data_IF_426840012649
#
_entry.id   IF_426840012649
#
_cell.length_a   1.000
_cell.length_b   1.000
_cell.length_c   1.000
_cell.angle_alpha   90.00
_cell.angle_beta   90.00
_cell.angle_gamma   90.00
#
_symmetry.space_group_name_H-M   'P 1'
#
loop_
_entity.id
_entity.type
_entity.pdbx_description
1 polymer ?
#
# COMPACT_ATOMS: atom_id res chain seq x y z
N UNK A 1 41.42 66.51 -58.11
CA UNK A 1 40.25 66.09 -57.39
C UNK A 1 40.11 65.11 -56.45
N UNK A 2 39.78 65.91 -55.11
CA UNK A 2 40.08 65.18 -54.20
C UNK A 2 38.70 64.29 -53.27
N UNK A 3 38.88 62.98 -53.01
CA UNK A 3 38.03 62.30 -52.69
C UNK A 3 37.87 62.18 -51.10
N UNK A 4 37.16 62.37 -50.44
CA UNK A 4 36.93 62.45 -49.09
C UNK A 4 36.25 61.19 -48.70
N UNK A 5 37.32 60.24 -47.61
CA UNK A 5 36.37 59.09 -46.98
C UNK A 5 35.99 59.61 -45.78
N UNK A 6 34.39 59.61 -45.58
CA UNK A 6 33.80 59.52 -43.58
C UNK A 6 33.97 58.27 -42.97
N UNK A 7 34.72 58.15 -42.04
CA UNK A 7 34.60 57.04 -41.24
C UNK A 7 33.75 57.24 -40.10
N UNK A 8 32.67 56.16 -40.21
CA UNK A 8 31.46 56.20 -39.44
C UNK A 8 31.93 55.16 -38.51
N UNK A 9 31.91 55.74 -36.72
CA UNK A 9 32.48 54.96 -35.62
C UNK A 9 30.99 54.29 -35.09
N UNK A 10 30.97 52.87 -35.34
CA UNK A 10 29.81 52.02 -35.13
C UNK A 10 30.00 52.24 -33.09
N UNK A 11 29.04 52.36 -32.20
CA UNK A 11 29.02 52.38 -30.98
C UNK A 11 28.41 51.07 -30.65
N UNK A 12 28.77 49.52 -30.55
CA UNK A 12 28.48 48.30 -30.06
C UNK A 12 27.95 48.46 -28.66
N UNK A 13 26.67 48.48 -28.27
CA UNK A 13 25.90 48.03 -27.38
C UNK A 13 25.67 47.00 -26.74
N UNK A 14 26.92 46.40 -25.81
CA UNK A 14 26.84 45.27 -24.98
C UNK A 14 25.83 45.14 -24.00
N UNK A 15 24.50 44.49 -24.67
CA UNK A 15 23.53 43.90 -23.81
C UNK A 15 23.95 43.10 -22.88
N UNK A 16 23.74 43.51 -21.26
CA UNK A 16 23.98 42.81 -19.96
C UNK A 16 22.81 41.39 -20.38
N UNK A 17 22.88 40.06 -20.51
CA UNK A 17 21.99 39.56 -20.15
C UNK A 17 22.10 39.37 -18.83
N UNK A 18 20.82 39.58 -17.82
CA UNK A 18 21.33 39.05 -16.64
C UNK A 18 20.21 38.04 -16.89
N UNK A 19 21.02 36.95 -15.97
CA UNK A 19 20.36 35.41 -15.77
C UNK A 19 19.32 35.88 -14.78
N UNK A 20 17.87 35.73 -15.48
CA UNK A 20 16.74 35.44 -15.26
C UNK A 20 16.53 34.01 -14.52
N UNK A 21 17.22 33.74 -13.37
CA UNK A 21 16.79 31.95 -13.02
C UNK A 21 15.31 31.83 -12.94
N UNK A 22 14.55 31.63 -13.92
CA UNK A 22 13.67 30.53 -13.70
C UNK A 22 13.26 29.79 -12.37
N UNK A 23 12.60 30.31 -11.43
CA UNK A 23 12.83 29.43 -10.24
C UNK A 23 11.30 28.53 -11.24
N UNK A 24 11.56 27.40 -10.71
CA UNK A 24 10.84 26.24 -11.04
C UNK A 24 9.58 26.75 -10.47
N UNK A 25 8.60 26.27 -10.58
CA UNK A 25 7.06 27.14 -9.93
C UNK A 25 7.41 25.40 -8.76
N UNK A 26 7.21 26.13 -7.01
CA UNK A 26 7.31 25.35 -6.47
C UNK A 26 6.23 24.76 -6.30
N UNK A 27 5.81 23.41 -6.54
CA UNK A 27 4.55 22.43 -6.48
C UNK A 27 4.20 22.75 -4.85
N UNK A 28 2.67 23.62 -5.21
CA UNK A 28 1.95 23.39 -3.75
C UNK A 28 1.66 22.22 -3.41
N UNK A 29 2.01 22.02 -2.04
CA UNK A 29 2.19 20.85 -1.36
C UNK A 29 0.21 20.57 -0.92
N UNK A 30 -0.22 19.36 -1.16
CA UNK A 30 -1.35 19.09 -1.47
C UNK A 30 -1.67 18.28 0.17
N UNK A 31 -3.06 18.75 0.07
CA UNK A 31 -3.52 18.03 1.52
C UNK A 31 -3.31 16.63 1.56
N UNK A 32 -2.81 16.16 3.24
CA UNK A 32 -3.36 14.64 3.31
C UNK A 32 -4.45 14.19 2.72
N UNK A 33 -4.91 12.79 3.24
CA UNK A 33 -5.69 11.95 2.68
C UNK A 33 -5.64 10.93 4.10
N UNK A 34 -7.02 9.79 4.12
CA UNK A 34 -7.14 9.09 4.98
C UNK A 34 -7.40 7.98 3.74
N UNK A 35 -7.13 6.36 4.48
CA UNK A 35 -7.81 5.61 3.34
C UNK A 35 -8.13 4.38 4.46
N UNK A 36 -8.40 2.67 4.16
CA UNK A 36 -9.30 1.95 5.43
C UNK A 36 -8.90 0.53 4.28
N UNK A 37 -8.13 -0.32 5.66
CA UNK A 37 -8.50 -1.46 5.08
C UNK A 37 -9.57 -2.53 4.80
N UNK A 38 -9.69 -3.13 4.31
CA UNK A 38 -10.41 -3.83 4.32
C UNK A 38 -10.63 -5.35 3.37
N UNK A 39 -9.51 -6.36 4.14
CA UNK A 39 -8.39 -7.24 2.93
C UNK A 39 -9.43 -7.80 1.90
N UNK A 40 -10.74 -8.60 2.39
CA UNK A 40 -10.97 -9.48 1.60
C UNK A 40 -12.66 -8.99 0.78
N UNK A 41 -12.92 -7.48 0.89
CA UNK A 41 -13.91 -7.24 0.96
C UNK A 41 -14.49 -7.37 -0.78
N UNK A 42 -13.30 -7.70 -1.77
CA UNK A 42 -13.89 -8.74 -2.98
C UNK A 42 -14.79 -10.22 -2.65
N UNK A 43 -14.61 -10.45 -1.59
CA UNK A 43 -15.46 -11.75 -1.20
C UNK A 43 -16.57 -11.55 -0.56
N UNK A 44 -17.18 -10.67 -0.63
CA UNK A 44 -18.63 -10.06 0.34
C UNK A 44 -20.01 -10.11 -0.85
N UNK A 45 -20.81 -10.63 -0.12
CA UNK A 45 -22.18 -10.20 -1.10
C UNK A 45 -22.21 -8.94 -1.69
N UNK A 46 -22.66 -8.60 -2.58
CA UNK A 46 -22.95 -7.65 -3.49
C UNK A 46 -23.02 -6.49 -2.51
N UNK A 47 -24.13 -6.57 -2.07
CA UNK A 47 -25.44 -5.53 -1.07
C UNK A 47 -23.78 -5.44 0.19
N UNK A 48 -23.31 -6.26 0.78
CA UNK A 48 -22.71 -5.86 1.70
C UNK A 48 -21.12 -5.05 1.35
N UNK A 49 -20.90 -5.35 0.62
CA UNK A 49 -19.93 -4.65 -0.71
C UNK A 49 -19.93 -3.46 -0.76
N UNK A 50 -21.09 -3.29 -1.33
CA UNK A 50 -21.76 -1.73 -1.76
C UNK A 50 -21.74 -0.95 -0.39
N UNK A 51 -22.64 -1.44 0.78
CA UNK A 51 -22.56 -0.72 1.98
C UNK A 51 -20.92 -0.36 2.24
N UNK A 52 -20.43 -1.50 2.45
CA UNK A 52 -18.64 -0.66 2.72
C UNK A 52 -18.40 0.12 1.82
N UNK A 53 -17.91 -0.16 1.12
CA UNK A 53 -17.70 1.13 -0.25
C UNK A 53 -18.68 2.45 -0.14
N UNK A 54 -19.86 2.44 0.04
CA UNK A 54 -20.57 3.87 0.70
C UNK A 54 -20.34 4.60 2.48
N UNK A 55 -20.11 3.76 2.92
CA UNK A 55 -19.33 3.84 4.27
C UNK A 55 -17.99 4.72 3.90
N UNK A 56 -16.62 3.99 3.26
CA UNK A 56 -15.76 4.47 3.12
C UNK A 56 -15.97 5.90 2.40
N UNK A 57 -16.60 5.86 1.60
CA UNK A 57 -16.98 7.03 0.89
C UNK A 57 -17.64 8.42 1.82
N UNK A 58 -19.02 7.90 2.64
CA UNK A 58 -18.94 8.91 3.44
C UNK A 58 -18.06 9.35 4.54
N UNK A 59 -16.99 8.41 4.78
CA UNK A 59 -16.28 8.74 5.64
C UNK A 59 -14.91 9.96 4.81
N UNK A 60 -15.08 9.93 3.96
CA UNK A 60 -14.28 10.84 2.86
C UNK A 60 -13.03 9.79 2.52
N UNK A 61 -12.78 9.03 2.79
CA UNK A 61 -11.32 8.15 2.77
C UNK A 61 -11.72 7.56 1.21
N UNK A 62 -10.64 7.78 0.88
CA UNK A 62 -9.93 7.88 -0.23
C UNK A 62 -9.18 6.41 -1.15
N UNK A 63 -8.26 5.92 -0.27
CA UNK A 63 -7.97 4.39 -0.53
C UNK A 63 -8.39 3.50 0.08
N UNK A 64 -8.72 2.24 -0.45
CA UNK A 64 -9.26 0.74 0.04
C UNK A 64 -8.39 -0.13 -0.20
N UNK A 65 -7.53 -1.19 0.82
CA UNK A 65 -6.38 -1.96 0.84
C UNK A 65 -7.43 -3.33 0.93
N UNK A 66 -6.87 -4.04 -0.21
CA UNK A 66 -7.33 -5.33 -0.34
C UNK A 66 -6.11 -6.61 -0.33
N UNK A 67 -6.30 -7.77 0.00
CA UNK A 67 -5.17 -8.49 -0.95
C UNK A 67 -5.71 -9.72 -1.43
N UNK A 68 -4.41 -10.19 -2.47
CA UNK A 68 -4.81 -11.41 -3.24
C UNK A 68 -4.27 -12.45 -2.52
N UNK A 69 -5.59 -13.13 -1.54
CA UNK A 69 -5.47 -14.43 -0.80
C UNK A 69 -6.77 -15.21 -0.35
N UNK A 70 -6.65 -16.03 -0.56
CA UNK A 70 -7.70 -16.98 0.00
C UNK A 70 -8.60 -16.90 0.93
N UNK A 71 -9.53 -16.48 0.65
CA UNK A 71 -11.38 -16.30 1.99
C UNK A 71 -11.71 -17.17 2.50
N UNK A 72 -11.83 -17.60 3.75
CA UNK A 72 -12.89 -18.53 4.02
C UNK A 72 -14.26 -18.64 3.90
N UNK A 73 -14.93 -19.30 3.72
CA UNK A 73 -17.11 -18.56 4.06
C UNK A 73 -16.93 -18.25 5.53
N UNK A 74 -17.80 -17.06 5.44
CA UNK A 74 -18.21 -16.36 6.32
C UNK A 74 -16.82 -16.26 6.97
N UNK A 75 -15.78 -15.83 6.54
CA UNK A 75 -15.00 -14.72 7.34
C UNK A 75 -15.40 -14.15 8.21
N UNK A 76 -14.76 -13.73 9.43
CA UNK A 76 -14.60 -12.62 10.35
C UNK A 76 -16.14 -12.56 10.76
N UNK A 77 -17.42 -13.30 10.07
CA UNK A 77 -18.86 -12.86 10.39
C UNK A 77 -19.53 -12.22 9.74
N UNK A 78 -18.79 -11.97 8.34
CA UNK A 78 -19.14 -11.17 7.30
C UNK A 78 -20.52 -11.61 6.68
N UNK A 79 -20.43 -12.89 6.41
CA UNK A 79 -21.46 -13.63 5.52
C UNK A 79 -20.57 -13.88 4.05
N UNK A 80 -19.37 -13.14 4.11
CA UNK A 80 -18.67 -13.46 2.67
C UNK A 80 -18.53 -14.97 2.06
N UNK A 81 -18.21 -14.83 0.95
CA UNK A 81 -18.02 -16.53 0.11
C UNK A 81 -16.64 -16.89 0.17
N UNK A 82 -16.89 -18.26 0.03
CA UNK A 82 -15.36 -18.73 -0.30
C UNK A 82 -14.69 -17.87 -1.63
N UNK A 83 -13.14 -18.04 -0.95
CA UNK A 83 -12.53 -17.33 -2.34
C UNK A 83 -11.27 -17.97 -2.19
N UNK A 84 -10.99 -18.90 -3.59
CA UNK A 84 -9.97 -19.29 -3.42
C UNK A 84 -8.57 -18.51 -3.81
N UNK A 85 -7.61 -19.05 -3.50
CA UNK A 85 -6.38 -18.38 -3.66
C UNK A 85 -6.04 -18.57 -5.71
N UNK A 86 -5.09 -17.30 -6.31
CA UNK A 86 -5.48 -17.24 -7.54
C UNK A 86 -4.41 -18.76 -8.51
N UNK A 87 -3.62 -19.07 -6.91
CA UNK A 87 -2.77 -20.33 -7.21
C UNK A 87 -3.36 -21.42 -6.26
N UNK A 88 -4.54 -21.85 -6.40
CA UNK A 88 -5.16 -22.73 -5.48
C UNK A 88 -4.80 -23.93 -5.18
N UNK A 89 -3.94 -24.67 -5.55
CA UNK A 89 -3.45 -26.21 -5.42
C UNK A 89 -1.98 -26.21 -6.29
N UNK A 90 -1.66 -25.42 -7.60
CA UNK A 90 -0.20 -25.82 -7.45
C UNK A 90 0.14 -24.58 -8.12
N UNK A 91 1.40 -24.29 -8.03
CA UNK A 91 1.99 -23.04 -8.30
C UNK A 91 2.22 -22.84 -9.90
N UNK A 92 1.63 -21.74 -10.39
CA UNK A 92 2.18 -21.47 -11.85
C UNK A 92 0.42 -22.26 -12.42
N UNK A 93 -0.41 -22.41 -11.89
CA UNK A 93 -1.83 -23.08 -12.42
C UNK A 93 -2.68 -21.96 -11.88
N UNK A 94 -3.20 -21.44 -12.44
CA UNK A 94 -3.98 -19.92 -12.49
C UNK A 94 -5.69 -20.26 -12.58
N UNK A 95 -6.18 -19.90 -11.27
CA UNK A 95 -7.81 -19.46 -11.12
C UNK A 95 -7.92 -18.11 -10.87
N UNK A 96 -8.40 -16.96 -12.05
CA UNK A 96 -8.99 -15.72 -11.89
C UNK A 96 -10.53 -15.82 -11.57
N UNK A 97 -10.66 -16.52 -10.40
CA UNK A 97 -12.34 -15.98 -10.23
C UNK A 97 -11.78 -15.18 -8.85
N UNK A 98 -10.55 -14.90 -8.21
CA UNK A 98 -10.43 -14.04 -7.31
C UNK A 98 -10.33 -12.53 -7.96
N UNK A 99 -9.18 -13.03 -8.84
CA UNK A 99 -9.24 -11.39 -10.32
C UNK A 99 -10.50 -10.86 -10.83
N UNK A 100 -11.17 -11.43 -10.75
CA UNK A 100 -12.45 -11.21 -11.48
C UNK A 100 -13.45 -10.54 -10.19
N UNK A 101 -13.46 -10.99 -9.37
CA UNK A 101 -14.24 -9.91 -8.39
C UNK A 101 -13.45 -8.63 -7.92
N UNK A 102 -12.27 -9.09 -8.04
CA UNK A 102 -11.31 -7.65 -7.48
C UNK A 102 -11.81 -6.81 -8.56
N UNK A 103 -11.74 -7.02 -9.62
CA UNK A 103 -12.28 -6.46 -11.24
C UNK A 103 -13.61 -5.56 -11.22
N UNK A 104 -14.19 -6.62 -10.20
CA UNK A 104 -16.09 -5.90 -9.70
C UNK A 104 -15.64 -4.97 -8.79
N UNK A 105 -15.09 -5.18 -7.69
CA UNK A 105 -14.81 -4.00 -6.56
C UNK A 105 -14.11 -2.58 -6.98
N UNK A 106 -12.98 -2.90 -8.03
CA UNK A 106 -12.23 -1.89 -8.61
C UNK A 106 -13.26 -0.87 -9.29
N UNK A 107 -14.07 -1.45 -10.53
CA UNK A 107 -15.23 -0.72 -10.73
C UNK A 107 -16.15 0.36 -9.75
N UNK A 108 -16.49 -0.77 -9.27
CA UNK A 108 -17.44 -0.51 -7.80
C UNK A 108 -16.94 1.07 -6.90
N UNK A 109 -15.58 1.08 -6.61
CA UNK A 109 -14.87 1.71 -6.04
C UNK A 109 -14.40 3.17 -6.40
N UNK A 110 -13.95 2.87 -7.85
CA UNK A 110 -13.68 3.95 -8.49
C UNK A 110 -15.32 5.07 -8.83
N UNK A 111 -16.19 4.48 -8.45
CA UNK A 111 -17.51 4.93 -9.10
C UNK A 111 -17.79 5.73 -7.57
N UNK A 112 -16.75 5.92 -6.56
CA UNK A 112 -16.85 6.59 -5.13
C UNK A 112 -15.66 6.92 -4.92
N UNK A 113 -15.00 7.22 -5.99
CA UNK A 113 -13.86 7.69 -6.11
C UNK A 113 -12.84 7.29 -5.08
N UNK A 114 -12.90 6.11 -4.55
CA UNK A 114 -12.06 5.47 -4.01
C UNK A 114 -10.86 4.45 -4.79
N UNK A 115 -9.68 4.96 -4.40
CA UNK A 115 -8.83 3.84 -5.96
C UNK A 115 -8.16 2.52 -4.42
N UNK A 116 -7.66 1.39 -5.23
CA UNK A 116 -7.25 0.43 -4.60
C UNK A 116 -5.68 0.29 -3.98
N UNK A 117 -5.55 -0.06 -2.96
CA UNK A 117 -4.19 -0.64 -2.67
C UNK A 117 -4.11 -2.38 -3.02
N UNK A 118 -3.85 -2.81 -3.83
CA UNK A 118 -3.61 -4.44 -3.80
C UNK A 118 -2.22 -5.09 -3.20
N UNK A 119 -2.50 -5.57 -2.31
CA UNK A 119 -1.37 -6.70 -1.64
C UNK A 119 -1.41 -8.28 -2.60
N UNK A 120 -0.36 -8.32 -3.59
CA UNK A 120 -0.81 -9.50 -4.77
C UNK A 120 -0.24 -10.20 -3.92
N UNK A 121 0.69 -10.64 -2.53
CA UNK A 121 0.43 -11.63 -1.62
C UNK A 121 0.08 -11.29 -0.23
N UNK A 122 -0.11 -12.39 0.52
CA UNK A 122 -0.16 -12.35 1.90
C UNK A 122 1.11 -12.80 2.68
N UNK A 123 2.25 -12.64 3.24
CA UNK A 123 2.94 -13.45 4.32
C UNK A 123 2.51 -14.77 4.61
N UNK A 124 1.29 -14.30 5.63
CA UNK A 124 0.63 -15.28 6.22
C UNK A 124 0.17 -16.57 5.74
N UNK A 125 0.25 -17.01 4.40
CA UNK A 125 -0.41 -18.05 3.47
C UNK A 125 1.10 -18.76 3.45
N UNK A 126 2.26 -18.18 3.80
CA UNK A 126 3.19 -19.36 4.06
C UNK A 126 3.62 -20.07 5.06
N UNK A 127 2.20 -21.01 5.87
CA UNK A 127 2.79 -21.52 6.56
C UNK A 127 1.96 -20.91 8.23
N UNK A 128 1.90 -19.94 8.30
CA UNK A 128 1.40 -18.98 9.52
C UNK A 128 -0.35 -19.78 9.90
N UNK A 129 -1.39 -18.82 9.06
CA UNK A 129 -2.74 -19.02 9.43
C UNK A 129 -3.28 -19.63 8.19
N UNK A 130 -2.18 -19.73 7.04
CA UNK A 130 -3.23 -20.14 6.14
C UNK A 130 -1.72 -20.94 5.75
N UNK A 131 -2.15 -21.69 4.23
CA UNK A 131 -1.18 -22.59 3.63
C UNK A 131 -1.56 -22.65 2.08
N UNK A 132 -0.94 -21.61 1.42
CA UNK A 132 -0.75 -21.78 0.19
C UNK A 132 -0.06 -22.96 -0.78
N UNK A 133 -0.26 -22.73 -2.13
CA UNK A 133 0.52 -23.82 -3.13
C UNK A 133 2.07 -23.69 -2.88
N UNK A 134 2.80 -22.53 -2.50
CA UNK A 134 3.95 -22.39 -2.21
C UNK A 134 4.47 -23.45 -1.01
N UNK A 135 3.93 -23.34 -0.45
CA UNK A 135 3.64 -24.44 1.19
C UNK A 135 4.16 -25.81 0.75
N UNK A 136 2.95 -26.28 -0.33
CA UNK A 136 3.05 -27.80 -0.65
C UNK A 136 4.03 -27.79 -1.48
N UNK A 137 4.36 -27.32 -2.20
CA UNK A 137 5.47 -27.42 -3.41
C UNK A 137 6.95 -27.09 -3.04
N UNK A 138 7.23 -26.28 -1.70
CA UNK A 138 8.41 -26.50 -1.36
C UNK A 138 8.71 -26.87 0.25
N UNK A 139 7.84 -27.73 0.56
CA UNK A 139 7.47 -28.19 1.68
C UNK A 139 8.21 -27.14 2.77
N UNK A 140 7.82 -25.93 3.00
CA UNK A 140 7.69 -25.08 4.16
C UNK A 140 7.01 -25.65 5.20
N UNK A 141 7.68 -25.27 6.55
CA UNK A 141 7.10 -25.62 7.54
C UNK A 141 6.33 -25.07 8.26
N UNK A 142 5.36 -25.14 8.91
CA UNK A 142 4.14 -24.44 9.75
C UNK A 142 4.82 -23.48 10.53
N UNK A 143 4.56 -22.70 10.42
CA UNK A 143 4.89 -21.18 11.38
C UNK A 143 3.90 -21.11 12.90
N UNK A 144 4.09 -20.90 14.15
CA UNK A 144 3.64 -20.29 14.62
C UNK A 144 3.84 -18.76 14.99
N UNK A 145 2.94 -17.73 14.32
CA UNK A 145 3.25 -16.60 14.25
C UNK A 145 2.70 -15.97 15.42
N UNK A 146 1.68 -16.68 16.46
CA UNK A 146 1.13 -16.48 18.06
C UNK A 146 2.54 -16.24 18.69
N UNK A 147 3.49 -16.97 18.69
CA UNK A 147 4.72 -16.94 19.18
C UNK A 147 5.77 -15.92 19.02
N UNK A 148 6.02 -15.21 19.77
CA UNK A 148 6.99 -13.92 19.52
C UNK A 148 8.65 -14.27 20.67
N UNK A 149 9.81 -14.79 19.82
CA UNK A 149 10.11 -14.59 18.31
C UNK A 149 9.83 -16.12 17.62
N UNK A 150 9.51 -15.94 16.48
CA UNK A 150 8.90 -16.94 15.80
C UNK A 150 10.05 -17.34 15.57
N UNK A 151 9.67 -19.03 15.42
CA UNK A 151 11.04 -19.69 15.48
C UNK A 151 10.83 -20.36 14.00
N UNK A 152 10.72 -19.55 13.24
CA UNK A 152 10.39 -20.28 11.94
C UNK A 152 11.76 -19.70 10.81
N UNK A 153 12.68 -20.39 10.96
CA UNK A 153 14.17 -20.26 9.91
C UNK A 153 13.66 -21.03 8.50
N UNK A 154 12.73 -21.46 8.61
CA UNK A 154 12.79 -22.29 7.44
C UNK A 154 11.58 -21.58 6.54
N UNK A 155 10.98 -20.94 6.53
CA UNK A 155 10.05 -19.50 5.66
C UNK A 155 11.15 -19.03 4.89
N UNK A 156 12.05 -18.84 5.78
CA UNK A 156 13.41 -17.94 5.48
C UNK A 156 14.16 -18.16 3.88
N UNK A 157 13.63 -19.63 3.64
CA UNK A 157 14.46 -20.43 2.49
C UNK A 157 13.30 -19.80 1.20
N UNK A 158 11.63 -19.37 1.70
CA UNK A 158 11.25 -18.77 0.65
C UNK A 158 11.30 -17.64 0.13
N UNK A 159 12.31 -16.24 0.80
CA UNK A 159 12.57 -15.21 0.78
C UNK A 159 14.46 -15.16 -0.56
N UNK A 160 14.83 -16.15 -0.43
CA UNK A 160 16.08 -16.63 -1.01
C UNK A 160 16.26 -17.75 -2.19
N UNK A 161 14.76 -18.61 -2.30
CA UNK A 161 15.87 -19.60 -3.02
C UNK A 161 15.11 -18.87 -4.76
N UNK A 162 16.22 -19.41 -5.24
CA UNK A 162 15.81 -18.86 -6.87
C UNK A 162 14.52 -19.50 -7.23
N UNK A 163 13.78 -20.36 -7.04
CA UNK A 163 13.37 -20.85 -7.91
C UNK A 163 11.55 -20.42 -7.17
N UNK A 164 11.89 -20.01 -5.77
CA UNK A 164 10.36 -19.47 -5.09
C UNK A 164 10.34 -18.15 -5.31
N UNK A 165 11.32 -17.27 -5.96
CA UNK A 165 11.67 -16.00 -6.05
C UNK A 165 11.20 -15.85 -7.65
N UNK A 166 11.82 -16.89 -8.54
CA UNK A 166 11.03 -17.39 -9.78
C UNK A 166 9.47 -17.84 -10.12
N UNK A 167 8.91 -18.58 -9.44
CA UNK A 167 7.49 -18.92 -9.17
C UNK A 167 6.84 -17.25 -8.82
N UNK A 168 7.40 -16.51 -7.92
CA UNK A 168 6.99 -15.74 -7.00
C UNK A 168 6.55 -14.01 -8.46
N UNK A 169 8.19 -14.36 -8.90
CA UNK A 169 7.79 -13.05 -9.99
C UNK A 169 6.78 -13.62 -11.35
N UNK A 170 6.66 -15.20 -11.23
CA UNK A 170 5.59 -15.28 -12.30
C UNK A 170 3.89 -14.71 -11.68
N UNK A 171 4.18 -14.87 -10.15
CA UNK A 171 2.50 -14.38 -10.03
C UNK A 171 2.29 -12.88 -10.14
N UNK A 172 3.35 -12.12 -9.73
CA UNK A 172 3.67 -10.93 -9.91
C UNK A 172 3.07 -10.25 -11.57
N UNK A 173 3.72 -11.19 -12.12
CA UNK A 173 3.39 -11.04 -14.08
C UNK A 173 2.05 -11.02 -13.97
N UNK A 174 1.33 -12.28 -13.79
CA UNK A 174 0.21 -12.84 -13.85
C UNK A 174 -0.48 -11.40 -13.27
N UNK A 175 -0.67 -11.39 -12.24
CA UNK A 175 -1.71 -9.80 -11.32
C UNK A 175 -1.35 -8.60 -12.34
N UNK A 176 0.15 -8.43 -12.75
CA UNK A 176 -0.08 -7.34 -13.06
C UNK A 176 -0.95 -7.01 -14.39
N UNK A 177 -0.60 -7.87 -15.41
CA UNK A 177 -0.96 -8.56 -16.79
C UNK A 177 -2.21 -8.75 -16.83
N UNK A 178 -2.73 -8.91 -15.80
CA UNK A 178 -4.71 -9.37 -15.56
C UNK A 178 -5.05 -7.76 -16.37
N UNK A 179 -6.02 -8.45 -16.66
CA UNK A 179 -7.54 -7.40 -17.69
C UNK A 179 -8.35 -7.44 -17.18
N UNK A 180 -8.89 -6.21 -16.67
CA UNK A 180 -9.80 -5.71 -16.13
C UNK A 180 -11.17 -5.81 -17.54
N UNK A 181 -11.98 -6.61 -17.37
CA UNK A 181 -12.80 -6.70 -19.04
C UNK A 181 -14.06 -5.64 -18.39
N UNK A 182 -14.42 -5.25 -17.22
CA UNK A 182 -15.30 -4.93 -17.16
C UNK A 182 -15.23 -2.98 -17.06
N UNK A 183 -14.01 -2.64 -17.75
CA UNK A 183 -13.43 -1.59 -18.03
C UNK A 183 -13.15 -1.25 -19.68
N UNK A 184 -13.67 -0.28 -20.17
CA UNK A 184 -13.61 0.12 -21.33
C UNK A 184 -12.04 -0.64 -22.12
N UNK A 185 -11.60 -1.06 -23.39
CA UNK A 185 -10.47 -1.42 -23.91
C UNK A 185 -9.65 -2.54 -22.57
N UNK A 186 -10.64 -3.03 -22.10
CA UNK A 186 -9.80 -4.37 -21.43
C UNK A 186 -8.12 -3.56 -20.87
N UNK A 187 -8.34 -2.50 -20.14
CA UNK A 187 -6.64 -2.48 -19.76
C UNK A 187 -6.47 -3.38 -18.69
N UNK A 188 -4.71 -3.71 -18.81
CA UNK A 188 -4.29 -4.52 -17.83
C UNK A 188 -3.96 -3.53 -16.47
N UNK A 189 -4.02 -4.41 -14.83
CA UNK A 189 -3.74 -3.50 -13.99
C UNK A 189 -2.70 -3.00 -13.78
N UNK A 190 -1.67 -3.14 -14.01
CA UNK A 190 -0.81 -2.41 -14.05
C UNK A 190 -0.59 -1.00 -14.91
N UNK A 191 -1.69 -0.65 -15.43
CA UNK A 191 -1.92 0.40 -16.63
C UNK A 191 -3.40 1.48 -15.76
N UNK A 192 -3.97 0.87 -14.53
CA UNK A 192 -5.56 1.47 -14.32
C UNK A 192 -4.69 2.65 -13.21
N UNK A 193 -3.91 3.30 -13.43
CA UNK A 193 -3.98 4.66 -12.18
C UNK A 193 -5.10 5.46 -11.95
N UNK A 194 -6.02 5.52 -12.54
CA UNK A 194 -7.47 5.80 -11.86
C UNK A 194 -8.15 5.10 -10.85
N UNK A 195 -7.65 3.66 -10.94
CA UNK A 195 -8.37 2.59 -10.06
C UNK A 195 -7.67 2.41 -9.28
N UNK A 196 -6.44 1.96 -9.57
CA UNK A 196 -5.22 1.58 -8.17
C UNK A 196 -4.56 2.72 -7.97
N UNK A 197 -4.46 2.59 -6.67
CA UNK A 197 -3.21 3.74 -6.30
C UNK A 197 -1.74 3.24 -5.91
N UNK A 198 -1.82 2.01 -5.59
CA UNK A 198 -0.49 0.73 -5.21
C UNK A 198 -0.62 -0.56 -5.35
N UNK A 199 0.38 -1.21 -5.57
CA UNK A 199 0.32 -2.52 -5.40
C UNK A 199 1.48 -2.72 -4.65
N UNK A 200 1.00 -3.40 -3.28
CA UNK A 200 1.64 -3.55 -2.01
C UNK A 200 2.95 -4.84 -2.88
N UNK A 201 3.79 -5.47 -2.58
CA UNK A 201 4.47 -6.50 -3.22
C UNK A 201 4.18 -7.63 -2.35
N UNK A 202 4.07 -7.41 -0.87
CA UNK A 202 3.35 -8.60 -0.28
C UNK A 202 3.03 -7.94 1.26
N UNK A 203 2.12 -8.58 1.40
CA UNK A 203 1.23 -7.93 2.46
C UNK A 203 2.48 -8.50 3.91
N UNK A 204 3.00 -7.54 4.85
CA UNK A 204 3.75 -8.10 6.08
C UNK A 204 5.10 -9.03 5.56
N UNK A 205 5.36 -8.48 4.21
CA UNK A 205 6.90 -9.61 4.31
C UNK A 205 7.78 -9.77 5.13
N UNK A 206 8.13 -10.87 5.17
CA UNK A 206 9.19 -11.47 6.45
C UNK A 206 8.96 -11.07 7.60
N UNK A 207 7.51 -10.90 7.87
CA UNK A 207 6.85 -10.92 9.36
C UNK A 207 7.22 -12.03 9.74
N UNK A 208 7.49 -11.79 11.08
CA UNK A 208 7.46 -13.26 12.13
C UNK A 208 8.88 -13.93 11.80
N UNK A 209 9.82 -13.27 11.05
CA UNK A 209 11.09 -13.92 10.89
C UNK A 209 11.99 -12.95 11.66
N UNK A 210 13.28 -13.50 12.67
CA UNK A 210 14.69 -13.08 12.85
C UNK A 210 14.14 -12.25 13.69
N UNK A 211 13.48 -12.24 14.96
CA UNK A 211 13.19 -11.68 15.62
C UNK A 211 12.62 -9.98 15.12
N UNK A 212 11.64 -10.03 13.73
CA UNK A 212 11.38 -9.14 13.07
C UNK A 212 12.50 -8.04 12.73
N UNK A 213 13.32 -8.50 12.22
CA UNK A 213 14.49 -7.83 11.67
C UNK A 213 14.32 -8.70 10.28
N UNK A 214 14.03 -8.28 9.38
CA UNK A 214 14.28 -9.15 8.03
C UNK A 214 15.66 -9.86 7.58
N UNK A 215 15.57 -11.33 7.37
CA UNK A 215 16.54 -11.84 7.51
C UNK A 215 17.36 -11.03 5.88
N UNK A 216 16.53 -10.91 4.59
CA UNK A 216 16.56 -10.57 3.42
C UNK A 216 15.80 -9.01 3.45
N UNK A 217 16.70 -8.35 3.64
CA UNK A 217 16.33 -6.62 3.52
C UNK A 217 16.36 -6.25 2.00
N UNK A 218 16.92 -6.70 1.20
CA UNK A 218 16.74 -5.82 -0.13
C UNK A 218 15.89 -7.13 -1.23
N UNK A 219 14.49 -7.74 -0.42
CA UNK A 219 14.00 -8.98 -1.21
C UNK A 219 12.87 -7.83 -1.93
N UNK A 220 12.41 -6.73 -0.90
CA UNK A 220 11.43 -5.94 -1.36
C UNK A 220 11.97 -4.98 -2.39
N UNK A 221 13.44 -4.58 -3.03
CA UNK A 221 13.87 -3.51 -4.20
C UNK A 221 13.84 -4.46 -5.12
N UNK A 222 14.78 -5.94 -4.82
CA UNK A 222 14.35 -6.83 -6.17
C UNK A 222 12.94 -6.95 -6.88
N UNK A 223 12.10 -7.06 -5.48
CA UNK A 223 10.79 -7.53 -6.69
C UNK A 223 10.36 -6.76 -7.10
N UNK A 224 10.68 -5.45 -6.36
CA UNK A 224 10.49 -4.00 -7.13
C UNK A 224 11.19 -3.61 -8.42
N UNK A 225 11.82 -3.58 -8.93
CA UNK A 225 13.00 -3.87 -9.76
C UNK A 225 12.18 -4.68 -11.20
N UNK A 226 11.58 -6.14 -10.40
CA UNK A 226 11.34 -6.45 -11.28
C UNK A 226 9.74 -6.20 -11.93
N UNK A 227 8.84 -5.94 -11.31
CA UNK A 227 7.58 -5.13 -11.24
C UNK A 227 7.84 -3.60 -12.17
N UNK A 228 9.09 -2.83 -11.90
CA UNK A 228 9.15 -1.89 -12.35
C UNK A 228 9.54 -2.06 -13.59
N UNK A 229 9.99 -3.38 -14.26
CA UNK A 229 10.45 -3.98 -15.65
C UNK A 229 9.08 -4.00 -16.18
N UNK A 230 7.95 -4.64 -15.53
CA UNK A 230 6.83 -5.15 -16.27
C UNK A 230 5.70 -3.82 -16.41
N UNK A 231 5.89 -2.92 -15.05
CA UNK A 231 5.08 -1.91 -15.06
C UNK A 231 5.83 -0.58 -15.98
N UNK A 232 6.72 -0.17 -16.88
CA UNK A 232 7.13 0.73 -17.52
C UNK A 232 7.14 1.70 -17.20
N UNK A 233 5.98 2.99 -17.78
CA UNK A 233 5.87 3.98 -17.50
C UNK A 233 4.49 4.32 -16.94
N UNK A 234 4.20 3.31 -16.37
CA UNK A 234 2.95 3.34 -15.74
C UNK A 234 2.81 4.75 -13.93
N UNK A 235 1.96 5.11 -13.87
CA UNK A 235 1.74 5.60 -12.69
C UNK A 235 1.20 4.89 -10.92
N UNK A 236 0.56 3.81 -11.73
CA UNK A 236 0.30 3.42 -10.11
C UNK A 236 1.77 2.55 -9.60
N UNK A 237 1.45 3.07 -8.30
CA UNK A 237 2.64 3.40 -7.34
C UNK A 237 3.42 1.77 -6.85
N UNK A 238 4.49 1.20 -6.40
CA UNK A 238 4.77 0.40 -6.27
C UNK A 238 5.29 0.47 -4.62
N UNK A 239 4.65 -0.69 -4.00
CA UNK A 239 5.36 -0.08 -2.70
C UNK A 239 5.48 -1.46 -1.58
N UNK A 240 6.11 -1.35 -0.16
CA UNK A 240 6.58 -2.83 0.16
C UNK A 240 5.29 -3.26 0.85
N UNK A 241 4.23 -3.01 1.12
CA UNK A 241 3.33 -3.73 2.36
C UNK A 241 3.45 -3.95 3.53
N UNK A 242 4.21 -3.10 4.27
CA UNK A 242 4.69 -3.48 5.43
C UNK A 242 5.63 -4.09 5.69
N UNK A 243 5.96 -4.22 7.21
CA UNK A 243 6.31 -5.61 7.88
C UNK A 243 5.26 -5.51 9.07
N UNK A 244 4.98 -6.66 10.26
CA UNK A 244 4.54 -6.77 11.09
C UNK A 244 4.29 -5.96 11.95
N UNK A 245 5.46 -4.91 11.99
CA UNK A 245 6.43 -4.30 13.16
C UNK A 245 6.37 -2.72 12.67
N UNK A 246 7.16 -2.24 13.60
CA UNK A 246 8.25 -1.09 13.25
C UNK A 246 9.25 -1.31 12.22
N UNK A 247 9.98 -2.32 13.09
CA UNK A 247 11.57 -3.08 12.58
C UNK A 247 11.47 -2.94 11.41
N UNK A 248 10.47 -4.28 10.85
CA UNK A 248 10.58 -4.78 9.76
C UNK A 248 9.54 -3.95 8.85
N UNK A 249 9.24 -2.43 8.86
CA UNK A 249 8.28 -1.59 7.87
C UNK A 249 9.70 -0.77 7.76
N UNK A 250 10.03 -0.38 9.00
CA UNK A 250 11.33 1.12 8.42
C UNK A 250 12.77 0.60 7.87
N UNK A 251 13.18 -0.39 6.93
CA UNK A 251 14.07 -0.82 6.64
C UNK A 251 14.54 0.15 5.53
N UNK A 252 16.02 0.07 5.86
CA UNK A 252 17.50 1.66 5.06
C UNK A 252 17.45 1.08 3.72
N UNK A 253 17.31 -0.32 2.96
CA UNK A 253 17.49 -0.90 2.11
C UNK A 253 16.10 -0.66 1.02
N UNK A 254 14.81 -0.36 1.71
CA UNK A 254 13.68 -0.22 1.40
C UNK A 254 13.76 1.58 0.89
N UNK A 255 14.08 2.43 1.62
CA UNK A 255 14.08 3.79 1.36
C UNK A 255 15.27 4.06 -0.04
N UNK A 256 16.19 3.23 0.26
CA UNK A 256 17.52 3.18 -0.94
C UNK A 256 17.37 3.05 -2.22
N UNK A 257 15.77 2.16 -2.13
CA UNK A 257 15.59 1.52 -3.43
C UNK A 257 14.89 2.35 -4.89
N UNK A 258 15.61 2.60 -5.66
CA UNK A 258 15.09 3.58 -6.68
C UNK A 258 13.92 2.95 -7.34
N UNK A 259 13.51 1.70 -7.32
CA UNK A 259 12.28 0.58 -8.23
C UNK A 259 10.72 0.93 -7.09
N UNK A 260 11.24 1.30 -5.49
CA UNK A 260 9.67 1.83 -4.86
C UNK A 260 9.50 3.39 -5.23
N UNK A 261 8.45 3.20 -4.71
CA UNK A 261 7.72 4.68 -4.70
C UNK A 261 7.29 5.16 -3.37
N UNK A 262 6.69 4.07 -2.57
CA UNK A 262 6.09 4.22 -1.32
C UNK A 262 6.63 2.84 -0.56
N UNK A 263 6.99 3.31 1.13
CA UNK A 263 7.45 3.09 1.80
C UNK A 263 6.24 2.99 2.94
N UNK A 264 5.54 1.84 3.36
CA UNK A 264 4.50 1.53 4.28
C UNK A 264 5.28 1.29 5.56
N UNK A 265 3.91 1.66 6.73
CA UNK A 265 4.48 1.11 7.79
C UNK A 265 3.60 0.83 8.36
N UNK A 266 3.64 -0.63 9.28
CA UNK A 266 2.78 -0.93 10.27
C UNK A 266 3.15 -1.20 11.35
N UNK A 267 2.10 -1.21 12.51
CA UNK A 267 2.64 -1.66 14.02
C UNK A 267 1.47 -1.64 14.66
N UNK A 268 1.16 -2.39 15.92
CA UNK A 268 -0.01 -2.60 16.69
C UNK A 268 0.38 -2.40 17.88
N UNK A 269 2.08 -1.78 18.16
CA UNK A 269 2.84 -1.70 19.46
C UNK A 269 2.47 -0.76 20.28
N UNK A 270 1.21 0.23 19.61
CA UNK A 270 0.30 1.59 20.27
C UNK A 270 0.96 2.77 19.93
N UNK A 271 0.54 3.93 20.56
CA UNK A 271 0.61 5.26 19.77
C UNK A 271 1.84 5.64 20.25
N UNK A 272 2.54 5.76 21.35
CA UNK A 272 4.10 6.02 21.92
C UNK A 272 4.73 5.27 20.41
N UNK A 273 4.81 4.43 19.94
CA UNK A 273 5.82 3.92 19.06
C UNK A 273 5.83 4.94 17.83
N UNK A 274 4.31 5.07 17.54
CA UNK A 274 4.31 5.97 16.18
C UNK A 274 4.87 7.34 16.95
N UNK A 275 4.24 7.99 17.86
CA UNK A 275 5.02 9.10 18.41
C UNK A 275 6.37 9.26 18.42
N UNK A 276 7.04 7.91 18.98
CA UNK A 276 8.58 8.40 18.82
C UNK A 276 9.24 8.00 17.55
N UNK A 277 8.95 7.18 16.25
CA UNK A 277 9.43 6.59 15.30
C UNK A 277 8.64 7.08 14.22
N UNK A 278 7.71 7.53 14.28
CA UNK A 278 7.26 7.85 12.95
C UNK A 278 7.64 9.45 12.29
N UNK A 279 8.16 9.93 13.14
CA UNK A 279 9.06 11.61 12.87
C UNK A 279 10.44 10.75 12.07
N UNK A 280 10.75 10.01 13.02
CA UNK A 280 12.06 9.16 12.20
C UNK A 280 12.09 9.08 10.61
N UNK A 281 10.82 8.09 10.56
CA UNK A 281 10.54 7.23 9.52
C UNK A 281 10.05 8.08 8.54
N UNK A 282 9.52 9.34 8.86
CA UNK A 282 9.23 10.86 7.86
C UNK A 282 10.76 11.16 7.12
N UNK A 283 11.78 11.58 8.12
CA UNK A 283 12.74 11.41 8.16
C UNK A 283 13.23 11.06 6.66
N UNK A 284 13.72 9.73 7.07
CA UNK A 284 13.96 8.75 6.08
C UNK A 284 13.20 8.77 4.53
N UNK A 285 12.29 8.91 4.83
CA UNK A 285 11.05 9.35 3.62
C UNK A 285 11.57 10.29 2.63
N UNK A 286 11.54 11.75 3.45
CA UNK A 286 12.09 13.32 3.26
C UNK A 286 12.85 13.03 2.18
N UNK A 287 14.39 12.18 3.10
CA UNK A 287 16.09 12.17 3.00
C UNK A 287 15.69 11.22 1.52
N UNK A 288 15.09 10.03 1.30
CA UNK A 288 15.16 9.11 0.38
C UNK A 288 14.41 9.61 -1.00
N UNK A 289 13.58 11.00 -0.92
CA UNK A 289 12.58 11.42 -1.76
C UNK A 289 11.67 9.80 -1.98
N UNK A 290 10.88 9.45 -1.07
CA UNK A 290 10.04 8.41 -1.20
C UNK A 290 9.00 9.20 -0.46
N UNK A 291 7.73 8.17 -0.84
CA UNK A 291 6.28 8.35 0.03
C UNK A 291 6.58 7.22 0.88
N UNK A 292 5.77 8.07 2.27
CA UNK A 292 5.27 7.16 3.46
C UNK A 292 4.20 6.95 4.18
N UNK A 293 3.52 5.82 4.16
CA UNK A 293 1.91 5.95 4.64
C UNK A 293 2.16 4.93 5.85
N UNK A 294 1.28 5.55 6.52
CA UNK A 294 1.06 4.39 8.14
C UNK A 294 -0.24 3.47 7.47
N UNK A 295 0.10 2.65 7.04
CA UNK A 295 -0.69 1.29 6.33
C UNK A 295 -1.90 0.34 6.77
N UNK A 296 -1.43 0.17 7.95
CA UNK A 296 -1.75 -0.45 9.36
C UNK A 296 -1.12 -0.42 10.77
N UNK A 297 -2.34 -0.13 11.20
CA UNK A 297 -2.69 0.14 12.96
C UNK A 297 -4.01 -0.02 13.22
N UNK A 298 -3.92 -0.26 14.41
CA UNK A 298 -5.27 -0.44 15.13
C UNK A 298 -5.40 -0.93 16.63
N UNK A 299 -6.03 -0.94 17.11
CA UNK A 299 -6.54 -1.66 18.64
C UNK A 299 -8.32 -2.23 18.71
N UNK A 300 -8.06 -2.84 20.11
CA UNK A 300 -8.98 -4.02 20.44
C UNK A 300 -9.35 -3.55 21.45
N UNK A 301 -11.06 -3.77 22.21
CA UNK A 301 -11.14 -4.00 23.39
C UNK A 301 -12.08 -2.34 23.65
N UNK A 302 -12.33 -1.94 25.10
CA UNK A 302 -12.85 -0.86 25.77
C UNK A 302 -12.27 0.09 25.57
N UNK A 303 -10.90 0.17 24.70
CA UNK A 303 -10.01 1.81 24.66
C UNK A 303 -10.24 1.85 22.89
N UNK A 304 -10.71 1.10 22.19
CA UNK A 304 -10.25 0.38 20.50
C UNK A 304 -10.20 2.26 20.01
N UNK A 305 -11.82 3.12 20.10
CA UNK A 305 -12.08 4.08 19.61
C UNK A 305 -11.03 5.48 19.82
N UNK A 306 -11.10 5.16 21.37
CA UNK A 306 -9.95 6.00 21.47
C UNK A 306 -8.55 6.05 21.22
N UNK A 307 -7.96 4.89 21.42
CA UNK A 307 -6.57 4.11 21.07
C UNK A 307 -6.14 4.81 19.45
N UNK A 308 -7.63 4.25 18.76
CA UNK A 308 -7.63 4.51 17.17
C UNK A 308 -7.62 5.98 17.07
N UNK A 309 -8.19 7.38 17.40
CA UNK A 309 -8.34 8.58 17.15
C UNK A 309 -6.91 8.51 17.88
N UNK A 310 -5.85 8.52 18.76
CA UNK A 310 -4.68 9.03 19.03
C UNK A 310 -3.48 8.88 17.94
N UNK A 311 -3.78 7.37 17.65
CA UNK A 311 -3.08 7.17 16.08
C UNK A 311 -3.10 8.45 15.03
N UNK A 312 -4.13 8.60 14.35
CA UNK A 312 -4.86 9.43 13.72
C UNK A 312 -4.02 10.76 14.21
N UNK A 313 -4.66 11.24 15.45
CA UNK A 313 -4.11 12.81 15.70
C UNK A 313 -2.05 12.49 15.77
N UNK A 314 -1.35 11.77 15.42
CA UNK A 314 -0.17 11.23 15.61
C UNK A 314 0.23 11.68 14.14
N UNK A 315 -1.02 10.87 13.53
CA UNK A 315 -0.33 10.36 11.79
C UNK A 315 -0.72 12.47 11.08
N UNK A 316 -1.70 12.73 11.26
CA UNK A 316 -2.50 13.98 11.13
C UNK A 316 -1.64 15.13 11.31
N UNK A 317 -1.11 15.39 12.83
CA UNK A 317 0.29 15.88 13.16
C UNK A 317 1.00 16.29 12.42
N UNK A 318 1.66 14.85 12.01
CA UNK A 318 2.93 14.42 10.98
C UNK A 318 2.38 15.33 9.26
N UNK A 319 1.71 15.31 8.80
CA UNK A 319 1.11 15.13 7.94
C UNK A 319 1.55 14.29 6.82
N UNK A 320 1.05 12.99 8.07
CA UNK A 320 1.17 11.93 6.79
C UNK A 320 0.07 11.36 6.42
N UNK A 321 -0.41 10.20 5.60
CA UNK A 321 -1.08 9.55 5.23
C UNK A 321 -1.62 8.23 6.00
N UNK A 322 -2.25 7.71 6.51
CA UNK A 322 -2.74 6.40 6.86
C UNK A 322 -4.16 5.66 7.00
N UNK A 323 -4.25 4.55 7.35
CA UNK A 323 -5.13 3.38 6.71
C UNK A 323 -5.48 2.49 8.07
N UNK A 324 -6.55 2.65 9.28
CA UNK A 324 -6.54 1.66 9.75
C UNK A 324 -6.93 0.26 9.57
N UNK A 325 -6.65 -0.73 10.40
CA UNK A 325 -7.23 -1.94 10.22
C UNK A 325 -8.50 -2.18 10.71
N UNK A 326 -9.41 -2.11 10.24
CA UNK A 326 -10.13 -2.26 9.46
C UNK A 326 -11.66 -2.11 9.15
N UNK A 327 -12.16 -1.90 8.61
CA UNK A 327 -14.07 -1.53 8.50
C UNK A 327 -14.60 -3.14 7.88
N UNK A 328 -15.57 -3.61 8.22
CA UNK A 328 -16.00 -4.80 8.06
C UNK A 328 -17.41 -4.66 8.44
N UNK A 329 -18.38 -4.74 7.55
CA UNK A 329 -20.03 -5.42 7.53
C UNK A 329 -20.34 -6.62 8.19
N UNK A 330 -20.91 -7.16 8.93
CA UNK A 330 -20.95 -7.00 10.75
C UNK A 330 -19.27 -6.90 10.87
N UNK A 331 -18.66 -7.84 10.99
CA UNK A 331 -17.68 -8.25 11.14
C UNK A 331 -17.78 -8.54 13.02
N UNK A 332 -16.16 -8.85 13.60
CA UNK A 332 -15.95 -9.46 14.65
C UNK A 332 -15.85 -8.36 15.64
N UNK A 333 -16.40 -7.43 15.91
CA UNK A 333 -16.17 -5.93 16.27
C UNK A 333 -15.75 -5.94 18.08
N UNK A 334 -16.18 -6.22 18.24
CA UNK A 334 -16.35 -6.60 19.87
C UNK A 334 -14.73 -6.58 20.75
N UNK A 335 -14.17 -8.00 19.79
CA UNK A 335 -12.52 -8.33 20.67
C UNK A 335 -11.60 -8.39 18.85
N UNK A 336 -12.36 -7.83 18.46
CA UNK A 336 -11.08 -7.53 17.14
C UNK A 336 -10.89 -6.21 16.14
N UNK A 337 -10.04 -5.88 15.91
CA UNK A 337 -9.67 -4.69 15.39
C UNK A 337 -10.90 -4.27 14.10
N UNK A 338 -11.60 -5.08 13.70
CA UNK A 338 -12.89 -4.65 12.73
C UNK A 338 -13.71 -3.47 13.53
N UNK A 339 -14.22 -2.72 12.59
CA UNK A 339 -15.02 -1.97 13.07
C UNK A 339 -16.26 -1.61 11.82
N UNK A 340 -17.43 -0.89 12.37
CA UNK A 340 -18.83 -0.62 11.39
C UNK A 340 -18.86 0.41 11.51
N UNK A 341 -20.41 1.10 10.85
CA UNK A 341 -20.63 2.69 11.39
C UNK A 341 -21.59 2.75 12.62
N UNK A 342 -22.10 1.81 13.31
CA UNK A 342 -22.41 1.78 14.52
C UNK A 342 -21.59 1.34 15.66
N UNK A 343 -20.40 1.82 15.32
CA UNK A 343 -19.77 2.21 16.83
C UNK A 343 -18.95 3.15 16.67
N UNK A 344 -18.32 3.50 17.90
CA UNK A 344 -17.60 4.91 18.13
C UNK A 344 -16.07 4.62 17.39
N UNK A 345 -15.79 3.24 16.57
CA UNK A 345 -14.27 3.72 16.23
C UNK A 345 -14.80 3.97 14.82
N UNK A 346 -16.13 4.26 14.24
CA UNK A 346 -15.73 4.50 12.80
C UNK A 346 -16.25 6.03 12.62
N UNK A 347 -17.02 6.53 13.75
CA UNK A 347 -17.10 8.43 14.15
C UNK A 347 -15.54 9.30 14.35
N UNK A 348 -14.93 8.12 14.84
CA UNK A 348 -13.60 8.94 14.99
C UNK A 348 -12.45 8.83 13.67
N UNK A 349 -12.66 7.56 12.49
CA UNK A 349 -12.22 7.37 11.55
C UNK A 349 -12.43 8.48 10.55
N UNK A 350 -13.76 9.03 10.33
CA UNK A 350 -14.40 10.01 9.75
C UNK A 350 -14.24 11.50 10.13
N UNK A 351 -13.83 11.84 11.48
CA UNK A 351 -13.24 13.03 11.86
C UNK A 351 -12.30 13.18 11.63
N UNK A 352 -11.44 11.92 11.80
CA UNK A 352 -9.79 11.87 11.48
C UNK A 352 -9.76 12.43 9.88
N UNK A 353 -10.24 11.80 9.38
CA UNK A 353 -10.35 11.17 7.69
C UNK A 353 -10.56 13.08 7.19
N UNK A 354 -11.57 13.52 7.61
CA UNK A 354 -12.04 15.57 7.17
C UNK A 354 -10.82 15.65 8.19
N UNK A 355 -10.35 15.40 9.16
CA UNK A 355 -9.48 16.75 9.46
C UNK A 355 -7.69 16.36 8.47
N UNK A 356 -8.02 15.05 7.98
CA UNK A 356 -6.31 15.00 7.11
C UNK A 356 -6.42 15.43 6.25
N UNK A 357 -8.02 15.41 5.47
CA UNK A 357 -7.89 16.56 4.23
C UNK A 357 -8.05 17.88 4.46
N UNK A 358 -8.20 18.44 5.61
CA UNK A 358 -7.40 19.65 5.93
C UNK A 358 -5.97 20.01 6.37
N UNK A 359 -5.25 19.27 6.28
CA UNK A 359 -3.86 18.77 7.25
C UNK A 359 -3.13 19.25 5.59
N UNK A 360 -2.06 19.77 5.56
CA UNK A 360 -1.46 20.14 4.58
C UNK A 360 -0.28 18.41 4.53
N UNK A 361 -0.15 18.16 3.38
CA UNK A 361 0.55 16.96 3.48
C UNK A 361 2.23 17.27 3.85
N UNK A 362 2.78 16.31 4.68
CA UNK A 362 4.16 16.10 4.88
C UNK A 362 4.77 16.30 3.24
N UNK A 363 4.64 15.49 2.82
CA UNK A 363 4.77 14.87 1.07
C UNK A 363 3.78 15.02 -0.35
N UNK A 364 3.83 15.04 -1.16
CA UNK A 364 3.26 15.50 -2.40
C UNK A 364 2.64 14.54 -3.05
N UNK A 365 1.26 13.91 -2.51
CA UNK A 365 0.46 12.86 -3.11
C UNK A 365 -0.45 13.27 -4.78
N UNK A 366 -0.59 12.25 -5.27
CA UNK A 366 -1.46 11.96 -6.50
C UNK A 366 -2.53 11.15 -6.51
N UNK A 367 -3.78 11.20 -5.79
CA UNK A 367 -4.96 10.86 -5.24
C UNK A 367 -5.66 11.00 -6.24
#
# INVERSE_FOLDING_TARGET
MKSFSLFALGQALLATASPHGSKLPVRQQGNSFAGVNSFFLHAFKQQDRLDVLDAIKDANLKVLRIFISPTGQNAKNTGSVAMPDIEPQTVGVWDDTQLKAIDQLMVEAQARGIKLTIAIHDRYQLGCWGSDAYVSKYKLPAVDCNTQPASANNVEFWYSDKNCISDFQNRIRHVLEHKNTLISGSPAWKDLNSHIFSFNIQNEGQGHLNNNIPPHPSWWCDRAGFMRGIMGSSKVLISTGGGNEFPNSDVAENWACKALDLVTIHSYMGVNEFKNKGPVALQHAKSANKLMLFEEFGATGDSKSTTVGQHIDVFNGLGVPWMPWQISKPGNKANDYEFWTDEPTYDVVEDGSNDALATTAAQTWSI
#
